data_IF_693988110269
#
_entry.id   IF_693988110269
#
_cell.length_a   1.000
_cell.length_b   1.000
_cell.length_c   1.000
_cell.angle_alpha   90.00
_cell.angle_beta   90.00
_cell.angle_gamma   90.00
#
_symmetry.space_group_name_H-M   'P 1'
#
loop_
_entity.id
_entity.type
_entity.pdbx_description
1 polymer ?
#
# COMPACT_ATOMS: atom_id res chain seq x y z
N UNK A 1 10.64 15.81 -8.61
CA UNK A 1 10.60 17.58 -8.70
C UNK A 1 11.64 18.07 -8.43
N UNK A 2 12.31 19.36 -8.71
CA UNK A 2 13.53 19.94 -7.97
C UNK A 2 13.04 20.25 -7.21
N UNK A 3 13.51 20.12 -5.74
CA UNK A 3 13.10 21.25 -4.62
C UNK A 3 13.86 22.77 -4.57
N UNK A 4 13.59 23.56 -4.69
CA UNK A 4 14.29 24.78 -4.24
C UNK A 4 14.10 24.80 -2.87
N UNK A 5 14.95 24.72 -2.50
CA UNK A 5 16.03 25.21 -1.11
C UNK A 5 16.57 26.66 -0.84
N UNK A 6 15.25 27.82 -0.41
CA UNK A 6 16.37 28.96 0.25
C UNK A 6 17.46 28.90 1.13
N UNK A 7 18.02 29.19 1.42
CA UNK A 7 19.60 29.55 2.17
C UNK A 7 20.08 30.48 2.09
N UNK A 8 20.38 31.13 3.41
CA UNK A 8 20.87 32.36 3.88
C UNK A 8 21.65 32.04 4.74
N UNK A 9 23.04 32.78 4.87
CA UNK A 9 24.33 32.57 5.79
C UNK A 9 24.50 34.24 6.65
N UNK A 10 24.41 34.70 7.36
CA UNK A 10 25.47 35.81 7.72
C UNK A 10 26.60 35.00 8.88
N UNK A 11 27.45 35.35 8.79
CA UNK A 11 28.54 35.18 9.80
C UNK A 11 29.11 36.31 10.25
N UNK A 12 29.31 37.07 11.06
CA UNK A 12 30.15 37.79 11.75
C UNK A 12 30.97 37.90 13.44
N UNK A 13 31.71 38.47 13.61
CA UNK A 13 32.62 37.64 14.96
C UNK A 13 31.75 37.58 15.71
N UNK A 14 30.63 38.01 15.87
CA UNK A 14 29.74 38.14 17.22
C UNK A 14 28.39 38.04 16.97
N UNK A 15 28.10 37.58 15.45
CA UNK A 15 26.47 37.13 15.01
C UNK A 15 26.50 36.18 14.32
N UNK A 16 26.12 35.10 14.82
CA UNK A 16 25.55 34.19 13.42
C UNK A 16 24.10 33.37 13.06
N UNK A 17 23.85 33.81 12.00
CA UNK A 17 22.80 33.75 11.48
C UNK A 17 22.24 32.81 10.35
N UNK A 18 21.17 31.95 10.23
CA UNK A 18 21.32 30.83 9.41
C UNK A 18 19.52 30.66 9.36
N UNK A 19 19.30 30.60 7.77
CA UNK A 19 17.86 30.79 7.53
C UNK A 19 17.80 29.58 6.45
N UNK A 20 16.51 28.99 6.93
CA UNK A 20 16.62 27.40 5.95
C UNK A 20 14.97 27.96 5.95
N UNK A 21 14.81 27.94 5.11
CA UNK A 21 13.11 27.88 4.57
C UNK A 21 12.95 26.63 3.10
N UNK A 22 12.59 25.58 3.43
CA UNK A 22 12.07 24.26 2.89
C UNK A 22 10.42 24.41 2.63
N UNK A 23 9.84 24.23 1.29
CA UNK A 23 8.62 24.44 0.81
C UNK A 23 8.85 23.19 -0.07
N UNK A 24 7.99 21.80 0.84
CA UNK A 24 7.53 20.60 0.23
C UNK A 24 6.44 20.51 -0.22
N UNK A 25 5.86 20.28 -1.54
CA UNK A 25 4.79 20.64 -1.83
C UNK A 25 4.74 18.92 -2.84
N UNK A 26 3.70 17.84 -2.07
CA UNK A 26 4.01 16.73 -2.86
C UNK A 26 2.72 16.34 -3.20
N UNK A 27 2.51 16.19 -4.06
CA UNK A 27 0.77 15.53 -4.60
C UNK A 27 0.51 14.59 -5.71
N UNK A 28 0.80 13.42 -5.10
CA UNK A 28 1.29 12.29 -5.62
C UNK A 28 0.16 11.67 -5.61
N UNK A 29 -0.92 10.70 -7.38
CA UNK A 29 -2.29 10.15 -7.39
C UNK A 29 -1.67 9.05 -7.91
N UNK A 30 -2.11 7.87 -7.15
CA UNK A 30 -2.13 6.63 -7.56
C UNK A 30 -3.37 5.95 -8.20
N UNK A 31 -3.71 5.92 -9.26
CA UNK A 31 -4.86 5.69 -10.01
C UNK A 31 -4.67 3.73 -10.79
N UNK A 32 -4.61 3.07 -9.84
CA UNK A 32 -4.94 1.54 -10.37
C UNK A 32 -6.34 1.30 -11.14
N UNK A 33 -6.28 0.67 -12.15
CA UNK A 33 -8.03 -0.08 -12.73
C UNK A 33 -7.41 -1.66 -13.49
N UNK A 34 -7.65 -2.35 -12.10
CA UNK A 34 -7.19 -4.11 -13.05
C UNK A 34 -8.37 -4.24 -13.92
N UNK A 35 -8.49 -5.24 -14.79
CA UNK A 35 -9.20 -5.47 -15.55
C UNK A 35 -9.53 -7.16 -15.43
N UNK A 36 -10.64 -8.28 -15.48
CA UNK A 36 -10.32 -9.57 -15.67
C UNK A 36 -11.39 -9.49 -15.98
N UNK A 37 -12.07 -11.19 -16.65
CA UNK A 37 -12.70 -11.26 -17.43
C UNK A 37 -13.30 -12.34 -17.10
N UNK A 38 -14.50 -12.59 -16.54
CA UNK A 38 -15.03 -13.80 -15.87
C UNK A 38 -16.52 -14.52 -16.53
N UNK A 39 -16.47 -16.17 -16.03
CA UNK A 39 -17.74 -16.41 -16.17
C UNK A 39 -18.84 -15.87 -15.49
N UNK A 40 -20.65 -16.25 -16.13
CA UNK A 40 -21.55 -15.67 -15.00
C UNK A 40 -21.35 -16.99 -13.88
N UNK A 41 -21.70 -16.08 -12.88
CA UNK A 41 -21.78 -16.81 -11.55
C UNK A 41 -20.76 -17.88 -11.01
N UNK A 42 -19.08 -16.97 -11.64
CA UNK A 42 -18.16 -17.78 -11.01
C UNK A 42 -17.24 -17.09 -10.66
N UNK A 43 -16.88 -17.44 -9.58
CA UNK A 43 -15.65 -16.47 -8.88
C UNK A 43 -14.74 -16.28 -9.40
N UNK A 44 -14.02 -14.99 -9.64
CA UNK A 44 -12.81 -14.96 -10.13
C UNK A 44 -11.79 -13.98 -9.04
N UNK A 45 -10.43 -14.12 -9.45
CA UNK A 45 -9.71 -13.77 -8.19
C UNK A 45 -8.46 -13.12 -8.98
N UNK A 46 -8.11 -11.64 -9.19
CA UNK A 46 -6.98 -11.44 -9.95
C UNK A 46 -5.66 -10.92 -8.35
N UNK A 47 -4.69 -10.93 -8.67
CA UNK A 47 -3.86 -10.41 -7.47
C UNK A 47 -2.71 -10.19 -8.45
N UNK A 48 -2.35 -8.64 -8.04
CA UNK A 48 -0.93 -7.81 -8.41
C UNK A 48 -0.47 -7.01 -7.60
N UNK A 49 1.26 -7.60 -7.57
CA UNK A 49 1.65 -6.73 -6.56
C UNK A 49 2.63 -7.89 -5.93
N UNK A 50 3.61 -7.36 -4.87
CA UNK A 50 5.07 -7.67 -4.28
C UNK A 50 4.93 -8.42 -3.53
N UNK A 51 5.46 -9.33 -2.94
CA UNK A 51 5.50 -9.96 -1.96
C UNK A 51 6.71 -9.55 -1.08
N UNK A 52 6.75 -8.80 0.58
CA UNK A 52 7.57 -8.21 1.08
C UNK A 52 7.53 -9.13 2.09
N UNK A 53 9.34 -9.41 2.36
CA UNK A 53 9.61 -10.36 3.95
C UNK A 53 9.77 -9.18 5.19
N UNK A 54 9.21 -9.75 6.23
CA UNK A 54 9.03 -8.92 7.24
C UNK A 54 10.05 -10.16 8.43
N UNK A 55 10.67 -9.86 8.98
CA UNK A 55 11.64 -9.79 10.00
C UNK A 55 10.80 -9.71 11.26
N UNK A 56 10.23 -10.69 12.02
CA UNK A 56 10.22 -11.14 13.49
C UNK A 56 11.46 -11.69 14.26
N UNK A 57 11.77 -10.70 15.29
CA UNK A 57 12.68 -11.48 16.28
C UNK A 57 11.79 -11.66 17.73
N UNK A 58 11.79 -12.78 18.39
CA UNK A 58 11.01 -13.37 19.32
C UNK A 58 12.66 -13.95 20.47
N UNK A 59 12.58 -13.51 21.79
CA UNK A 59 13.66 -14.32 22.46
C UNK A 59 12.76 -15.35 23.30
N UNK A 60 13.12 -16.69 23.44
CA UNK A 60 13.15 -17.49 23.86
C UNK A 60 13.16 -17.09 25.58
N UNK A 61 12.52 -16.73 26.58
CA UNK A 61 12.96 -16.74 27.95
C UNK A 61 13.29 -18.06 28.43
N UNK A 62 13.05 -19.29 28.07
CA UNK A 62 12.78 -20.17 29.11
C UNK A 62 14.18 -21.25 28.64
N UNK A 63 15.24 -20.40 28.31
CA UNK A 63 16.33 -21.35 28.21
C UNK A 63 17.65 -20.53 29.40
N UNK A 64 18.64 -21.28 29.98
CA UNK A 64 19.32 -20.33 31.16
C UNK A 64 20.24 -19.72 29.99
N UNK A 65 20.52 -19.47 28.85
CA UNK A 65 20.49 -18.83 28.30
C UNK A 65 19.93 -17.60 27.31
N UNK A 66 19.70 -16.58 26.91
CA UNK A 66 18.27 -15.90 25.89
C UNK A 66 19.17 -16.06 24.76
N UNK A 67 18.66 -17.41 24.56
CA UNK A 67 18.51 -17.58 22.64
C UNK A 67 17.66 -16.83 21.83
N UNK A 68 17.77 -16.05 21.06
CA UNK A 68 16.97 -14.71 19.82
C UNK A 68 16.96 -15.83 19.15
N UNK A 69 15.32 -16.22 18.30
CA UNK A 69 15.10 -16.57 17.48
C UNK A 69 14.34 -15.55 16.30
N UNK A 70 14.63 -15.97 14.86
CA UNK A 70 14.86 -14.84 13.88
C UNK A 70 13.70 -15.76 12.95
N UNK A 71 12.50 -14.90 12.36
CA UNK A 71 12.00 -15.61 11.40
C UNK A 71 11.48 -14.71 10.80
N UNK A 72 11.14 -15.55 9.22
CA UNK A 72 10.93 -14.26 8.19
C UNK A 72 9.15 -14.82 7.84
N UNK A 73 8.32 -13.80 7.86
CA UNK A 73 7.19 -14.07 7.11
C UNK A 73 6.88 -13.08 6.15
N UNK A 74 6.76 -13.93 4.90
CA UNK A 74 6.08 -12.66 3.47
C UNK A 74 4.60 -12.43 3.78
N UNK A 75 4.64 -11.08 3.31
CA UNK A 75 3.00 -10.18 3.15
C UNK A 75 3.07 -9.82 1.41
N UNK A 76 1.53 -10.23 1.34
CA UNK A 76 1.40 -10.05 0.30
C UNK A 76 0.74 -8.50 0.04
N UNK A 77 1.68 -7.78 -0.84
CA UNK A 77 1.09 -6.49 -1.15
C UNK A 77 0.62 -6.36 -1.98
N UNK A 78 0.12 -4.82 -3.06
CA UNK A 78 -0.62 -4.94 -4.35
C UNK A 78 -1.95 -4.49 -4.83
N UNK A 79 -3.17 -4.68 -5.49
CA UNK A 79 -3.89 -5.16 -5.41
C UNK A 79 -4.97 -6.49 -5.99
N UNK A 80 -5.57 -6.50 -4.93
CA UNK A 80 -6.51 -7.96 -5.36
C UNK A 80 -8.26 -7.60 -5.44
N UNK A 81 -8.79 -8.05 -6.48
CA UNK A 81 -9.93 -8.17 -6.53
C UNK A 81 -10.55 -9.48 -6.36
N UNK A 82 -11.52 -9.63 -6.06
CA UNK A 82 -12.15 -10.59 -6.14
C UNK A 82 -13.65 -10.17 -6.46
N UNK A 83 -13.84 -10.76 -7.27
CA UNK A 83 -15.31 -10.59 -8.15
C UNK A 83 -16.52 -11.77 -8.28
N UNK A 84 -17.81 -11.72 -8.35
CA UNK A 84 -18.59 -12.46 -8.46
C UNK A 84 -19.79 -11.95 -9.20
N UNK A 85 -19.65 -12.16 -10.89
CA UNK A 85 -20.76 -11.72 -11.55
C UNK A 85 -22.36 -12.42 -11.60
N UNK A 86 -23.25 -11.78 -11.67
CA UNK A 86 -24.68 -12.55 -11.66
C UNK A 86 -25.13 -11.53 -12.75
N UNK A 87 -25.46 -12.19 -14.40
CA UNK A 87 -26.03 -11.71 -15.39
C UNK A 87 -28.05 -12.26 -15.34
N UNK A 88 -28.53 -10.88 -15.54
CA UNK A 88 -30.02 -11.90 -15.32
C UNK A 88 -30.19 -11.62 -16.77
N UNK A 89 -31.40 -12.07 -17.40
CA UNK A 89 -31.87 -12.37 -18.68
C UNK A 89 -32.41 -10.95 -19.48
N UNK A 90 -32.96 -9.89 -18.68
CA UNK A 90 -32.47 -8.27 -19.10
C UNK A 90 -31.12 -8.17 -19.32
N UNK A 91 -29.93 -8.35 -19.45
CA UNK A 91 -29.15 -7.68 -19.39
C UNK A 91 -28.30 -6.67 -18.08
N UNK A 92 -29.18 -7.15 -16.97
CA UNK A 92 -28.16 -6.31 -15.68
C UNK A 92 -27.59 -7.39 -15.17
N UNK A 93 -26.44 -6.69 -14.79
CA UNK A 93 -24.93 -7.81 -14.38
C UNK A 93 -24.81 -6.86 -13.02
N UNK A 94 -25.39 -7.85 -11.42
CA UNK A 94 -24.94 -8.14 -10.66
C UNK A 94 -23.13 -8.20 -10.52
N UNK A 95 -22.54 -7.48 -9.37
CA UNK A 95 -21.59 -7.95 -9.19
C UNK A 95 -21.02 -7.73 -7.56
N UNK A 96 -20.90 -8.36 -7.38
CA UNK A 96 -20.38 -8.77 -5.36
C UNK A 96 -18.60 -8.57 -5.49
N UNK A 97 -18.12 -7.11 -4.92
CA UNK A 97 -16.79 -6.96 -5.08
C UNK A 97 -16.65 -6.86 -3.92
N UNK A 98 -15.28 -7.99 -4.07
CA UNK A 98 -13.99 -7.52 -2.90
C UNK A 98 -12.91 -6.80 -3.56
N UNK A 99 -12.70 -5.69 -3.22
CA UNK A 99 -11.29 -5.30 -3.59
C UNK A 99 -10.24 -4.65 -2.67
N UNK A 100 -9.15 -4.93 -2.58
CA UNK A 100 -7.69 -4.66 -1.31
C UNK A 100 -6.73 -4.49 -2.41
N UNK A 101 -6.33 -2.65 -1.79
CA UNK A 101 -4.87 -2.50 -2.18
C UNK A 101 -3.95 -2.10 -0.69
N UNK A 102 -3.42 -2.70 -1.25
CA UNK A 102 -2.13 -2.60 -0.37
C UNK A 102 -0.56 -2.01 -0.75
N UNK A 103 -0.12 -1.02 0.00
CA UNK A 103 0.90 -0.41 -0.45
C UNK A 103 2.41 -0.18 0.82
N UNK A 104 3.49 -0.47 0.10
CA UNK A 104 4.40 -0.73 1.69
C UNK A 104 5.15 0.66 1.08
N UNK A 105 5.24 1.31 2.14
CA UNK A 105 6.21 2.60 2.59
C UNK A 105 7.53 2.41 2.22
N UNK A 106 8.44 2.48 1.90
CA UNK A 106 9.97 1.97 1.92
C UNK A 106 10.97 3.35 1.49
N UNK A 107 9.66 4.18 2.16
CA UNK A 107 10.73 5.66 2.81
C UNK A 107 11.17 5.47 3.85
N UNK A 108 12.81 6.08 4.25
CA UNK A 108 13.64 5.86 5.51
C UNK A 108 13.43 6.24 6.74
N UNK A 109 11.99 6.96 7.05
CA UNK A 109 11.18 7.11 8.38
C UNK A 109 9.99 6.02 8.43
N UNK A 110 9.63 5.34 7.20
CA UNK A 110 8.30 4.30 7.66
C UNK A 110 8.73 2.98 7.63
N UNK A 111 10.11 2.46 7.82
CA UNK A 111 10.08 1.24 8.30
C UNK A 111 10.81 1.51 9.29
N UNK A 112 10.66 0.16 10.29
CA UNK A 112 10.63 -0.02 11.90
C UNK A 112 11.89 -0.50 12.33
N UNK A 113 12.38 -0.88 13.62
CA UNK A 113 13.49 -0.99 14.00
C UNK A 113 14.33 -1.97 13.26
N UNK A 114 13.73 -2.61 12.59
CA UNK A 114 14.62 -4.01 12.13
C UNK A 114 13.88 -3.82 11.09
N UNK A 115 13.89 -3.00 9.77
CA UNK A 115 13.56 -2.81 8.83
C UNK A 115 12.70 -3.15 7.62
N UNK A 116 11.44 -3.53 8.05
CA UNK A 116 10.30 -4.02 8.23
C UNK A 116 9.36 -2.81 7.75
N UNK A 117 8.95 -2.15 6.05
CA UNK A 117 8.25 -1.28 5.94
C UNK A 117 6.70 -1.59 6.16
N UNK A 118 6.48 -0.25 6.55
CA UNK A 118 4.53 -0.07 6.88
C UNK A 118 4.20 0.16 5.69
N UNK A 119 3.26 -1.00 5.99
CA UNK A 119 2.06 -1.49 4.53
C UNK A 119 0.87 -1.21 4.84
N UNK A 120 0.54 -0.24 4.24
CA UNK A 120 -0.77 0.61 4.15
C UNK A 120 -1.96 -0.42 3.35
N UNK A 121 -3.04 -0.76 3.95
CA UNK A 121 -3.99 -1.01 3.24
C UNK A 121 -5.38 -0.54 3.41
N UNK A 122 -5.94 -0.41 1.76
CA UNK A 122 -7.17 -0.11 1.97
C UNK A 122 -8.41 -0.90 0.96
N UNK A 123 -9.43 -1.32 1.81
CA UNK A 123 -10.19 -2.35 1.61
C UNK A 123 -11.75 -2.03 0.96
N UNK A 124 -12.53 -2.64 0.02
CA UNK A 124 -13.68 -1.88 -0.15
C UNK A 124 -14.77 -3.77 -0.32
N UNK A 125 -16.02 -3.43 0.00
CA UNK A 125 -16.81 -4.88 -0.41
C UNK A 125 -17.76 -3.82 -0.50
N UNK A 126 -18.16 -4.09 -1.59
CA UNK A 126 -19.57 -3.64 -2.24
C UNK A 126 -20.28 -4.41 -3.59
N UNK A 127 -21.92 -4.23 -3.31
CA UNK A 127 -22.68 -4.72 -4.39
C UNK A 127 -22.50 -4.15 -5.11
N UNK A 128 -22.81 -4.20 -6.50
CA UNK A 128 -23.09 -3.21 -7.94
C UNK A 128 -23.94 -3.92 -8.81
N UNK A 129 -24.43 -3.07 -9.42
CA UNK A 129 -25.95 -3.26 -10.37
C UNK A 129 -25.50 -2.25 -11.53
N UNK A 130 -25.14 -3.23 -12.92
CA UNK A 130 -24.74 -1.96 -13.89
C UNK A 130 -25.01 -2.65 -14.87
N UNK A 131 -25.70 -2.16 -16.28
CA UNK A 131 -26.43 -2.58 -17.55
C UNK A 131 -25.23 -2.71 -18.14
N UNK A 132 -25.42 -4.19 -18.90
CA UNK A 132 -24.31 -4.11 -20.08
C UNK A 132 -23.47 -3.25 -21.20
N UNK A 133 -22.18 -2.98 -20.85
CA UNK A 133 -21.75 -2.01 -21.38
C UNK A 133 -21.61 -0.32 -21.00
N UNK A 134 -21.96 -0.05 -19.52
CA UNK A 134 -21.98 0.80 -18.66
C UNK A 134 -21.07 1.04 -17.51
N UNK A 135 -20.27 2.16 -17.05
CA UNK A 135 -19.29 1.80 -16.02
C UNK A 135 -20.03 2.61 -15.00
N UNK A 136 -19.89 2.34 -13.99
CA UNK A 136 -20.42 2.32 -12.44
C UNK A 136 -19.56 2.80 -12.27
#
# INVERSE_FOLDING_TARGET
AATDSFFYSFVSNNLQVALRALETNGRTQVLSAPSLVVMNNQQAQIQVGDNIPISQTSINTNTATNTTLSSVEYVQTGVILDVVPRINPGGLVYMDIQQQVSDADTGTASTDLNGNPRISTRSVSTQVAAQSGQTV
#
